data_IF_601733862412
#
_entry.id   IF_601733862412
#
_cell.length_a   1.000
_cell.length_b   1.000
_cell.length_c   1.000
_cell.angle_alpha   90.00
_cell.angle_beta   90.00
_cell.angle_gamma   90.00
#
_symmetry.space_group_name_H-M   'P 1'
#
loop_
_entity.id
_entity.type
_entity.pdbx_description
1 polymer ?
#
# COMPACT_ATOMS: atom_id res chain seq x y z
N UNK A 1 23.60 66.43 51.13
CA UNK A 1 24.60 64.98 50.23
C UNK A 1 23.64 64.30 49.25
N UNK A 2 23.57 64.63 48.46
CA UNK A 2 22.93 63.94 47.14
C UNK A 2 23.68 63.02 46.71
N UNK A 3 22.96 61.82 46.58
CA UNK A 3 23.99 60.40 45.94
C UNK A 3 22.58 59.96 44.18
N UNK A 4 22.93 60.57 43.13
CA UNK A 4 22.46 59.48 42.27
C UNK A 4 23.30 58.51 41.97
N UNK A 5 22.64 57.54 41.56
CA UNK A 5 22.97 56.23 40.73
C UNK A 5 21.84 54.91 41.16
N UNK A 6 20.96 54.87 40.43
CA UNK A 6 20.20 53.85 40.05
C UNK A 6 18.98 53.89 38.44
N UNK A 7 19.91 54.00 37.49
CA UNK A 7 18.89 54.35 36.74
C UNK A 7 19.00 53.55 35.09
N UNK A 8 20.48 52.90 35.11
CA UNK A 8 21.81 52.93 33.89
C UNK A 8 21.58 51.41 33.53
N UNK A 9 20.99 50.08 34.13
CA UNK A 9 21.59 48.84 34.16
C UNK A 9 20.07 48.26 33.38
N UNK A 10 19.01 48.41 33.28
CA UNK A 10 18.12 47.57 32.92
C UNK A 10 17.93 47.64 30.98
N UNK A 11 18.66 48.94 30.40
CA UNK A 11 18.57 48.74 29.19
C UNK A 11 19.21 47.96 28.18
N UNK A 12 20.95 47.64 28.83
CA UNK A 12 21.46 47.14 27.74
C UNK A 12 21.37 45.55 27.94
N UNK A 13 21.27 44.95 29.29
CA UNK A 13 20.28 43.24 29.46
C UNK A 13 18.65 42.98 28.50
N UNK A 14 18.02 43.63 27.82
CA UNK A 14 17.26 43.91 27.12
C UNK A 14 17.29 43.52 25.67
N UNK A 15 19.01 44.65 25.26
CA UNK A 15 19.40 44.43 23.60
C UNK A 15 20.04 43.14 23.61
N UNK A 16 20.80 42.89 24.15
CA UNK A 16 21.51 41.49 24.29
C UNK A 16 20.88 40.31 24.34
N UNK A 17 19.93 40.68 24.98
CA UNK A 17 19.16 38.99 24.90
C UNK A 17 18.42 38.87 23.99
N UNK A 18 17.87 40.34 22.83
CA UNK A 18 17.46 40.24 22.18
C UNK A 18 18.05 39.87 20.45
N UNK A 19 19.47 40.21 20.75
CA UNK A 19 20.77 40.18 19.71
C UNK A 19 21.13 38.58 19.75
N UNK A 20 21.38 38.10 20.72
CA UNK A 20 21.57 36.42 20.85
C UNK A 20 20.11 36.23 20.51
N UNK A 21 18.72 35.89 20.79
CA UNK A 21 17.65 35.39 20.36
C UNK A 21 17.66 35.59 18.74
N UNK A 22 18.21 36.36 18.31
CA UNK A 22 18.17 36.34 16.77
C UNK A 22 18.71 36.24 16.11
N UNK A 23 20.36 35.71 16.35
CA UNK A 23 21.52 34.76 16.66
C UNK A 23 21.15 32.97 16.55
N UNK A 24 20.35 33.12 17.82
CA UNK A 24 19.91 31.91 17.96
C UNK A 24 18.79 30.72 16.71
N UNK A 25 18.12 32.08 16.29
CA UNK A 25 17.14 31.62 15.26
C UNK A 25 17.34 31.83 13.73
N UNK A 26 18.77 32.79 13.73
CA UNK A 26 19.28 32.53 12.40
C UNK A 26 19.97 30.94 12.49
N UNK A 27 20.41 30.79 13.60
CA UNK A 27 21.46 29.41 13.39
C UNK A 27 20.50 28.09 13.42
N UNK A 28 18.99 27.91 13.86
CA UNK A 28 18.14 26.95 13.45
C UNK A 28 17.51 27.37 12.43
N UNK A 29 17.26 28.47 11.56
CA UNK A 29 16.85 28.45 10.40
C UNK A 29 17.33 27.94 9.26
N UNK A 30 18.63 28.48 9.31
CA UNK A 30 19.98 27.81 8.38
C UNK A 30 20.35 26.11 8.91
N UNK A 31 20.49 25.37 9.61
CA UNK A 31 20.73 24.10 10.10
C UNK A 31 19.01 23.10 9.94
N UNK A 32 17.95 23.94 10.33
CA UNK A 32 16.58 22.92 9.51
C UNK A 32 16.52 23.27 8.36
N UNK A 33 16.97 24.13 7.36
CA UNK A 33 16.96 24.54 5.57
C UNK A 33 17.75 23.08 5.12
N UNK A 34 19.36 23.01 5.74
CA UNK A 34 20.42 22.39 5.38
C UNK A 34 19.54 20.72 5.54
N UNK A 35 18.74 20.60 6.77
CA UNK A 35 18.65 19.28 6.95
C UNK A 35 17.25 18.61 6.09
N UNK A 36 16.48 19.72 5.65
CA UNK A 36 15.30 19.35 5.17
C UNK A 36 15.78 19.36 3.51
N UNK A 37 16.56 20.25 2.91
CA UNK A 37 17.35 19.85 1.62
C UNK A 37 17.90 18.43 1.62
N UNK A 38 18.41 18.00 2.52
CA UNK A 38 19.17 16.81 2.27
C UNK A 38 18.37 15.67 2.57
N UNK A 39 17.61 15.82 3.42
CA UNK A 39 16.11 14.22 3.40
C UNK A 39 15.45 14.82 2.20
N UNK A 40 14.99 15.83 1.98
CA UNK A 40 14.12 15.74 0.48
C UNK A 40 14.94 15.15 -1.17
N UNK A 41 16.45 15.13 -0.78
CA UNK A 41 17.36 15.11 -1.62
C UNK A 41 17.30 13.46 -1.66
N UNK A 42 17.24 12.63 -0.27
CA UNK A 42 17.24 11.26 -0.42
C UNK A 42 15.81 10.63 -1.03
N UNK A 43 14.75 11.47 -0.23
CA UNK A 43 13.59 11.15 -1.16
C UNK A 43 13.42 11.39 -2.27
N UNK A 44 14.08 12.05 -2.77
CA UNK A 44 14.30 12.08 -4.83
C UNK A 44 14.78 10.70 -5.17
N UNK A 45 16.06 10.79 -4.71
CA UNK A 45 16.74 9.49 -4.83
C UNK A 45 16.29 8.00 -4.92
N UNK A 46 15.07 8.04 -4.22
CA UNK A 46 14.59 6.90 -3.94
C UNK A 46 13.61 6.12 -5.61
N UNK A 47 14.37 5.56 -5.94
CA UNK A 47 13.38 4.70 -7.35
C UNK A 47 11.61 5.00 -7.26
N UNK A 48 11.21 6.04 -8.08
CA UNK A 48 9.36 5.87 -8.08
C UNK A 48 8.51 4.48 -8.04
N UNK A 49 9.33 3.79 -8.45
CA UNK A 49 8.61 2.17 -8.55
C UNK A 49 8.85 1.79 -7.22
N UNK A 50 9.52 1.78 -6.23
CA UNK A 50 9.51 1.33 -5.09
C UNK A 50 9.24 2.30 -3.94
N UNK A 51 8.81 3.28 -3.84
CA UNK A 51 8.34 4.09 -2.60
C UNK A 51 7.08 3.79 -2.23
N UNK A 52 7.29 3.18 -0.97
CA UNK A 52 6.12 2.73 -0.25
C UNK A 52 5.80 3.67 0.77
N UNK A 53 4.86 3.68 1.69
CA UNK A 53 4.24 4.28 2.52
C UNK A 53 5.44 4.00 4.35
N UNK A 54 5.65 2.51 4.04
CA UNK A 54 6.10 1.92 5.13
C UNK A 54 7.51 2.20 5.13
N UNK A 55 7.88 2.58 4.23
CA UNK A 55 9.77 3.18 4.02
C UNK A 55 10.14 4.28 3.66
N UNK A 56 8.55 5.35 3.51
CA UNK A 56 8.58 7.15 3.68
C UNK A 56 8.62 7.39 5.03
N UNK A 57 8.03 6.58 5.91
CA UNK A 57 7.59 6.81 7.54
C UNK A 57 8.49 7.13 8.65
N UNK A 58 9.37 6.09 8.50
CA UNK A 58 10.42 6.44 9.31
C UNK A 58 11.54 7.28 8.95
N UNK A 59 12.07 8.17 7.43
CA UNK A 59 12.17 9.22 7.21
C UNK A 59 11.57 10.51 8.00
N UNK A 60 10.37 10.80 7.65
CA UNK A 60 9.97 11.44 8.43
C UNK A 60 10.04 11.65 10.23
N UNK A 61 9.37 10.59 10.51
CA UNK A 61 9.26 10.48 12.24
C UNK A 61 11.26 10.91 12.63
N UNK A 62 12.03 9.98 12.05
CA UNK A 62 13.15 10.63 12.05
C UNK A 62 13.66 12.62 11.86
N UNK A 63 13.15 12.43 10.89
CA UNK A 63 13.20 14.34 10.33
C UNK A 63 12.32 14.80 11.74
N UNK A 64 11.15 14.84 12.08
CA UNK A 64 10.65 15.41 13.27
C UNK A 64 11.66 15.38 14.95
N UNK A 65 12.62 14.42 15.21
CA UNK A 65 13.28 14.15 15.91
C UNK A 65 14.26 15.27 15.64
N UNK A 66 14.88 15.08 14.24
CA UNK A 66 16.00 15.41 14.50
C UNK A 66 15.62 17.05 14.68
N UNK A 67 14.18 17.80 14.08
CA UNK A 67 13.47 19.07 14.16
C UNK A 67 13.86 19.93 15.78
N UNK A 68 13.32 18.51 16.29
CA UNK A 68 12.59 18.76 17.70
C UNK A 68 14.11 19.20 18.61
N UNK A 69 15.28 18.08 18.29
CA UNK A 69 16.82 18.07 18.81
C UNK A 69 17.12 19.77 18.57
N UNK A 70 17.26 20.06 17.38
CA UNK A 70 17.56 21.60 16.81
C UNK A 70 17.30 22.62 17.32
N UNK A 71 15.84 22.64 17.74
CA UNK A 71 15.03 23.54 18.25
C UNK A 71 15.50 23.70 20.04
N UNK A 72 15.99 22.64 20.46
CA UNK A 72 16.44 22.42 21.87
C UNK A 72 17.48 23.13 22.07
N UNK A 73 18.18 22.30 21.48
CA UNK A 73 19.78 22.98 21.38
C UNK A 73 20.33 24.46 20.94
N UNK A 74 18.79 25.48 20.18
CA UNK A 74 18.70 26.81 19.74
C UNK A 74 17.88 27.66 20.66
N UNK A 75 17.45 26.80 22.04
CA UNK A 75 16.66 27.31 22.80
C UNK A 75 15.27 28.81 22.02
N UNK A 76 15.01 28.02 21.09
CA UNK A 76 13.91 29.36 20.15
C UNK A 76 12.69 28.75 21.10
N UNK A 77 11.95 28.09 21.83
CA UNK A 77 10.78 27.33 22.59
C UNK A 77 10.03 27.53 21.47
N UNK A 78 8.61 27.87 21.72
CA UNK A 78 7.29 27.69 20.89
C UNK A 78 7.13 28.32 19.31
N UNK A 79 8.90 29.26 18.84
CA UNK A 79 8.79 29.46 17.38
C UNK A 79 8.62 28.59 16.59
N UNK A 80 8.18 28.62 15.41
CA UNK A 80 8.21 27.62 14.36
C UNK A 80 7.92 26.54 14.61
N UNK A 81 7.25 26.78 15.41
CA UNK A 81 5.80 25.59 15.63
C UNK A 81 4.93 24.96 14.70
N UNK A 82 4.85 26.31 13.56
CA UNK A 82 4.41 25.80 12.52
C UNK A 82 4.78 24.91 11.03
N UNK A 83 5.95 24.54 11.73
CA UNK A 83 6.69 23.45 10.91
C UNK A 83 7.19 21.84 11.25
N UNK A 84 6.72 22.71 12.80
CA UNK A 84 6.52 20.95 13.67
C UNK A 84 5.05 20.49 13.62
N UNK A 85 3.99 21.08 13.26
CA UNK A 85 2.82 20.92 13.48
C UNK A 85 2.68 20.39 11.53
N UNK A 86 3.03 20.37 10.80
CA UNK A 86 3.42 20.26 9.43
C UNK A 86 3.87 19.31 9.26
N UNK A 87 5.06 18.85 9.70
CA UNK A 87 5.47 17.57 9.82
C UNK A 87 4.84 16.21 10.64
N UNK A 88 4.48 16.66 11.79
CA UNK A 88 3.29 16.16 12.67
C UNK A 88 1.80 15.57 11.73
N UNK A 89 1.22 17.08 11.02
CA UNK A 89 0.43 16.25 9.85
C UNK A 89 0.74 15.42 8.99
N UNK A 90 2.28 15.37 8.36
CA UNK A 90 2.40 14.54 7.06
C UNK A 90 2.71 13.38 7.83
N UNK A 91 3.29 13.13 9.17
CA UNK A 91 3.22 11.96 9.61
C UNK A 91 1.71 11.25 10.05
N UNK A 92 0.70 11.79 10.46
CA UNK A 92 -0.07 11.48 10.81
C UNK A 92 -1.40 11.07 9.73
N UNK A 93 -1.05 11.57 8.64
CA UNK A 93 -1.48 11.89 7.25
C UNK A 93 -1.29 9.94 6.75
N UNK A 94 0.47 9.89 7.17
CA UNK A 94 1.11 8.80 6.69
C UNK A 94 0.47 7.52 7.42
N UNK A 95 0.20 7.78 8.80
CA UNK A 95 -0.11 7.04 9.53
C UNK A 95 -1.60 6.48 9.34
N UNK A 96 -2.60 6.99 8.83
CA UNK A 96 -3.70 6.91 8.81
C UNK A 96 -3.49 5.86 7.05
N UNK A 97 -2.98 6.45 6.09
CA UNK A 97 -2.56 5.57 5.22
C UNK A 97 -2.37 4.10 5.20
N UNK A 98 -1.39 3.86 6.21
CA UNK A 98 -1.01 2.52 7.10
C UNK A 98 -2.41 2.30 7.72
N UNK A 99 -2.85 2.60 8.67
CA UNK A 99 -3.62 1.96 9.30
C UNK A 99 -5.30 1.60 8.16
N UNK A 100 -5.22 2.98 7.26
CA UNK A 100 -6.41 2.34 6.35
C UNK A 100 -6.22 1.03 5.62
N UNK A 101 -4.95 1.18 5.07
CA UNK A 101 -3.96 -0.23 4.18
C UNK A 101 -4.39 -1.72 5.17
N UNK A 102 -3.78 -1.25 6.58
CA UNK A 102 -3.63 -2.63 7.68
C UNK A 102 -4.84 -3.03 7.90
N UNK A 103 -6.49 -1.87 8.12
CA UNK A 103 -7.60 -2.26 8.09
C UNK A 103 -8.31 -2.50 7.08
N UNK A 104 -8.10 -2.36 6.08
CA UNK A 104 -8.47 -3.14 4.37
C UNK A 104 -8.20 -4.35 4.55
N UNK A 105 -6.41 -4.75 4.89
CA UNK A 105 -6.13 -6.62 5.09
C UNK A 105 -6.78 -7.06 6.40
N UNK A 106 -7.21 -6.17 7.22
CA UNK A 106 -7.68 -6.63 8.39
C UNK A 106 -8.86 -7.49 8.48
N UNK A 107 -9.78 -6.51 7.68
CA UNK A 107 -11.09 -6.55 7.20
C UNK A 107 -10.91 -8.23 6.23
N UNK A 108 -10.16 -7.74 5.19
CA UNK A 108 -9.79 -8.85 4.19
C UNK A 108 -9.33 -10.29 5.28
N UNK A 109 -8.63 -9.98 6.29
CA UNK A 109 -8.21 -11.13 7.05
C UNK A 109 -9.36 -11.79 7.65
N UNK A 110 -10.11 -11.42 8.10
CA UNK A 110 -11.39 -11.25 9.11
C UNK A 110 -12.32 -11.48 8.19
N UNK A 111 -12.62 -11.68 6.85
CA UNK A 111 -13.54 -12.26 5.53
C UNK A 111 -12.87 -13.55 5.29
N UNK A 112 -11.37 -13.14 5.23
CA UNK A 112 -10.45 -14.72 4.94
C UNK A 112 -10.54 -15.82 6.23
N UNK A 113 -10.99 -15.37 7.55
CA UNK A 113 -11.09 -15.69 8.91
C UNK A 113 -12.31 -16.74 8.98
N UNK A 114 -13.29 -16.05 8.67
CA UNK A 114 -14.96 -16.76 8.66
C UNK A 114 -14.83 -18.08 7.43
N UNK A 115 -14.42 -17.54 6.16
CA UNK A 115 -13.65 -18.61 5.60
C UNK A 115 -13.14 -19.64 6.12
N UNK A 116 -12.20 -19.90 7.30
CA UNK A 116 -11.52 -20.33 8.07
C UNK A 116 -12.36 -21.80 8.69
N UNK A 117 -13.60 -22.35 7.65
CA UNK A 117 -13.83 -23.38 7.81
C UNK A 117 -12.53 -24.37 6.43
N UNK A 118 -12.07 -23.38 5.98
CA UNK A 118 -11.24 -24.50 5.02
C UNK A 118 -10.13 -25.38 5.86
N UNK A 119 -9.70 -26.40 5.37
CA UNK A 119 -8.63 -27.24 5.91
C UNK A 119 -7.50 -26.44 6.03
N UNK A 120 -6.51 -27.02 7.17
CA UNK A 120 -5.56 -26.18 7.07
C UNK A 120 -4.37 -26.04 5.65
N UNK A 121 -4.32 -26.43 4.60
CA UNK A 121 -3.43 -26.37 3.51
C UNK A 121 -4.59 -26.14 1.78
N UNK A 122 -5.46 -25.38 2.43
CA UNK A 122 -6.22 -24.77 1.65
C UNK A 122 -6.10 -23.02 1.10
N UNK A 123 -6.01 -22.57 -0.36
CA UNK A 123 -6.08 -21.55 -0.36
C UNK A 123 -6.53 -21.09 -1.48
N UNK A 124 -7.30 -19.88 -1.42
CA UNK A 124 -8.25 -19.10 -2.84
C UNK A 124 -7.62 -18.00 -3.29
N UNK A 125 -7.75 -18.67 -4.78
CA UNK A 125 -7.10 -17.73 -6.13
C UNK A 125 -8.14 -17.55 -7.13
N UNK A 126 -7.25 -16.05 -7.19
CA UNK A 126 -8.47 -15.77 -8.51
C UNK A 126 -7.95 -15.60 -9.87
N UNK A 127 -8.32 -16.44 -11.03
CA UNK A 127 -7.72 -16.52 -12.19
C UNK A 127 -8.20 -15.76 -13.10
N UNK A 128 -8.07 -14.80 -13.96
CA UNK A 128 -8.37 -13.59 -14.97
C UNK A 128 -8.42 -14.87 -16.64
N UNK A 129 -9.56 -14.23 -16.95
CA UNK A 129 -10.24 -15.01 -17.97
C UNK A 129 -10.35 -14.19 -18.82
N UNK A 130 -10.20 -14.34 -20.24
CA UNK A 130 -10.78 -13.53 -21.44
C UNK A 130 -11.23 -14.87 -22.68
N UNK A 131 -12.58 -14.26 -22.83
CA UNK A 131 -13.75 -14.78 -23.62
C UNK A 131 -13.83 -14.21 -24.57
N UNK A 132 -13.61 -14.19 -26.25
CA UNK A 132 -14.22 -13.44 -26.89
C UNK A 132 -15.56 -13.23 -27.45
N UNK A 133 -16.55 -14.26 -27.19
CA UNK A 133 -17.31 -14.60 -26.91
C UNK A 133 -18.22 -14.86 -25.30
N UNK A 134 -17.34 -13.64 -25.00
CA UNK A 134 -17.93 -13.64 -23.07
C UNK A 134 -19.74 -13.03 -22.77
N UNK A 135 -20.72 -12.22 -24.11
CA UNK A 135 -21.66 -11.93 -23.79
C UNK A 135 -22.87 -13.15 -23.69
N UNK A 136 -22.27 -14.45 -24.25
CA UNK A 136 -22.58 -16.35 -24.07
C UNK A 136 -22.56 -17.19 -22.81
N UNK A 137 -23.16 -16.85 -21.88
CA UNK A 137 -22.83 -17.73 -20.50
C UNK A 137 -22.11 -18.85 -20.69
N UNK A 138 -23.46 -19.39 -21.82
CA UNK A 138 -22.78 -21.29 -22.20
C UNK A 138 -21.09 -21.13 -22.84
N UNK A 139 -20.73 -19.72 -23.21
CA UNK A 139 -19.01 -19.97 -23.71
C UNK A 139 -18.09 -20.03 -22.52
N UNK A 140 -18.98 -19.37 -21.48
CA UNK A 140 -17.85 -19.02 -20.06
C UNK A 140 -18.19 -20.92 -19.45
N UNK A 141 -19.07 -21.46 -19.37
CA UNK A 141 -19.27 -23.06 -18.86
C UNK A 141 -17.95 -23.37 -19.71
N UNK A 142 -17.81 -23.67 -21.16
CA UNK A 142 -16.65 -24.41 -21.28
C UNK A 142 -14.97 -24.13 -20.75
N UNK A 143 -14.82 -22.90 -20.56
CA UNK A 143 -13.77 -22.84 -19.73
C UNK A 143 -13.54 -23.13 -18.53
N UNK A 144 -14.92 -23.36 -17.91
CA UNK A 144 -14.89 -23.84 -16.79
C UNK A 144 -14.68 -25.44 -16.50
N UNK A 145 -14.78 -26.19 -17.49
CA UNK A 145 -14.21 -27.35 -17.84
C UNK A 145 -13.42 -27.78 -17.28
N UNK A 146 -13.04 -28.84 -16.99
CA UNK A 146 -11.84 -29.60 -16.50
C UNK A 146 -10.59 -29.57 -17.32
N UNK A 147 -10.43 -29.87 -18.41
CA UNK A 147 -10.03 -29.37 -19.18
C UNK A 147 -9.36 -28.15 -20.03
N UNK A 148 -10.21 -27.05 -19.84
CA UNK A 148 -9.71 -25.57 -19.57
C UNK A 148 -8.91 -25.36 -18.62
N UNK A 149 -9.34 -25.51 -17.29
CA UNK A 149 -8.74 -25.70 -15.95
C UNK A 149 -7.42 -25.96 -15.80
N UNK A 150 -7.47 -26.98 -16.75
CA UNK A 150 -5.84 -27.66 -16.59
C UNK A 150 -5.05 -26.53 -17.58
N UNK A 151 -5.32 -26.48 -18.58
CA UNK A 151 -4.89 -25.49 -19.47
C UNK A 151 -4.52 -23.73 -19.06
N UNK A 152 -5.40 -23.62 -18.29
CA UNK A 152 -5.75 -22.33 -17.41
C UNK A 152 -4.47 -22.22 -15.94
N UNK A 153 -4.59 -23.44 -15.41
CA UNK A 153 -3.72 -23.31 -14.74
C UNK A 153 -1.88 -22.63 -15.11
N UNK A 154 -1.60 -22.98 -15.90
CA UNK A 154 -0.51 -22.55 -16.54
C UNK A 154 -0.46 -21.29 -17.16
N UNK A 155 -1.26 -21.56 -17.97
CA UNK A 155 -1.78 -20.58 -19.34
C UNK A 155 -2.12 -19.02 -19.18
N UNK A 156 -2.72 -18.67 -17.57
CA UNK A 156 -3.21 -17.57 -17.44
C UNK A 156 -3.10 -16.86 -15.89
N UNK A 157 -3.09 -15.20 -16.21
CA UNK A 157 -2.63 -14.70 -14.28
C UNK A 157 -3.74 -15.00 -14.00
N UNK A 158 -3.02 -15.97 -12.46
CA UNK A 158 -3.11 -16.05 -11.05
C UNK A 158 -2.40 -15.51 -10.53
N UNK A 159 -3.95 -15.00 -9.70
CA UNK A 159 -3.76 -14.01 -8.58
C UNK A 159 -4.12 -14.26 -7.06
N UNK A 160 -3.30 -13.84 -5.96
CA UNK A 160 -3.68 -13.90 -4.72
C UNK A 160 -4.59 -13.05 -4.06
N UNK A 161 -4.94 -12.38 -4.84
CA UNK A 161 -5.93 -11.63 -4.48
C UNK A 161 -6.88 -10.68 -5.49
N UNK A 162 -7.92 -10.48 -4.82
CA UNK A 162 -9.38 -10.39 -6.08
C UNK A 162 -8.90 -8.12 -6.46
N UNK A 163 -8.73 -7.72 -5.60
CA UNK A 163 -8.27 -6.07 -6.01
C UNK A 163 -7.13 -6.18 -7.06
N UNK A 164 -6.03 -7.41 -7.68
CA UNK A 164 -4.84 -6.96 -7.88
C UNK A 164 -5.67 -7.50 -9.47
N UNK A 165 -6.75 -8.34 -9.37
CA UNK A 165 -7.55 -8.71 -10.91
C UNK A 165 -8.22 -7.12 -11.20
N UNK A 166 -8.85 -7.26 -10.37
CA UNK A 166 -9.91 -5.38 -10.89
C UNK A 166 -9.13 -4.42 -11.30
N UNK A 167 -8.09 -4.54 -10.39
CA UNK A 167 -6.70 -3.24 -11.47
C UNK A 167 -6.48 -3.74 -12.59
N UNK A 168 -6.41 -5.11 -12.93
CA UNK A 168 -6.26 -5.22 -14.42
C UNK A 168 -7.35 -5.08 -15.31
N UNK A 169 -8.74 -5.35 -14.82
CA UNK A 169 -9.81 -5.14 -15.01
C UNK A 169 -10.38 -3.92 -15.41
N UNK A 170 -9.94 -2.66 -14.53
CA UNK A 170 -10.65 -1.39 -14.79
C UNK A 170 -10.15 -0.83 -16.07
N UNK A 171 -8.91 -1.20 -16.61
CA UNK A 171 -8.57 -0.53 -18.20
C UNK A 171 -8.89 -1.46 -19.07
N UNK A 172 -9.62 -2.32 -19.22
CA UNK A 172 -9.88 -3.06 -20.07
C UNK A 172 -11.38 -3.15 -20.91
N UNK A 173 -10.98 -2.84 -22.73
CA UNK A 173 -11.81 -2.59 -23.65
C UNK A 173 -12.81 -3.71 -23.23
N UNK A 174 -14.34 -4.10 -23.53
CA UNK A 174 -15.33 -5.11 -23.87
C UNK A 174 -15.23 -5.58 -22.42
N UNK A 175 -15.98 -4.94 -21.09
CA UNK A 175 -16.00 -5.23 -19.97
C UNK A 175 -16.17 -7.14 -20.15
N UNK A 176 -17.75 -7.16 -21.38
CA UNK A 176 -18.34 -8.51 -21.35
C UNK A 176 -17.36 -9.74 -21.47
N UNK A 177 -16.03 -9.64 -22.12
CA UNK A 177 -15.24 -11.03 -22.64
C UNK A 177 -14.07 -10.88 -21.66
N UNK A 178 -14.56 -9.95 -20.30
CA UNK A 178 -13.28 -10.80 -18.98
C UNK A 178 -14.37 -11.52 -18.12
N UNK A 179 -13.97 -12.38 -17.62
CA UNK A 179 -14.23 -12.73 -16.06
C UNK A 179 -13.13 -13.33 -14.98
N UNK A 180 -13.54 -13.78 -14.05
CA UNK A 180 -12.21 -13.98 -12.67
C UNK A 180 -12.41 -15.38 -12.27
N UNK A 181 -12.27 -16.18 -12.39
CA UNK A 181 -12.30 -17.26 -11.74
C UNK A 181 -12.03 -17.09 -9.77
N UNK A 182 -12.95 -17.48 -9.18
CA UNK A 182 -12.45 -17.62 -7.85
C UNK A 182 -12.33 -19.46 -7.30
N UNK A 183 -11.39 -19.56 -6.71
CA UNK A 183 -10.84 -21.09 -6.96
C UNK A 183 -10.16 -21.65 -6.05
N UNK A 184 -10.39 -22.72 -4.72
CA UNK A 184 -9.82 -23.07 -4.08
C UNK A 184 -8.38 -23.97 -4.68
N UNK A 185 -7.07 -23.38 -4.12
CA UNK A 185 -6.54 -24.77 -4.55
C UNK A 185 -5.36 -25.05 -3.40
N UNK A 186 -4.48 -26.06 -3.61
CA UNK A 186 -3.53 -26.09 -2.73
C UNK A 186 -2.63 -25.64 -2.00
N UNK A 187 -2.21 -25.14 -1.31
CA UNK A 187 -0.57 -24.46 -1.17
C UNK A 187 0.71 -24.85 -1.67
N UNK A 188 0.57 -26.75 -1.87
CA UNK A 188 1.63 -27.32 -2.53
C UNK A 188 1.28 -27.17 -3.77
N UNK A 189 0.56 -26.87 -4.33
CA UNK A 189 -0.16 -26.74 -5.85
C UNK A 189 0.14 -25.43 -6.67
N UNK A 190 0.96 -24.68 -5.54
CA UNK A 190 1.43 -23.01 -5.56
C UNK A 190 3.15 -23.40 -5.68
N UNK A 191 3.50 -22.89 -7.02
CA UNK A 191 4.85 -22.77 -6.79
C UNK A 191 5.69 -22.10 -6.00
N UNK A 192 6.07 -22.11 -5.19
CA UNK A 192 7.41 -20.96 -4.28
C UNK A 192 8.38 -20.98 -4.39
N UNK A 193 8.95 -20.78 -5.71
CA UNK A 193 10.25 -20.95 -6.09
C UNK A 193 10.76 -19.05 -5.86
N UNK A 194 11.12 -19.28 -5.17
CA UNK A 194 12.34 -17.99 -4.43
C UNK A 194 12.28 -16.97 -5.49
N UNK A 195 12.92 -17.49 -6.48
CA UNK A 195 13.50 -16.43 -7.41
C UNK A 195 12.67 -16.56 -9.01
N UNK A 196 11.26 -17.38 -8.85
CA UNK A 196 10.63 -17.02 -10.28
C UNK A 196 8.68 -16.33 -9.26
N UNK A 197 8.83 -15.58 -8.09
CA UNK A 197 7.87 -14.95 -7.42
C UNK A 197 7.81 -13.46 -7.50
N UNK A 198 8.64 -13.45 -8.75
CA UNK A 198 8.95 -11.77 -9.72
C UNK A 198 8.18 -11.71 -10.85
N UNK A 199 6.67 -12.64 -11.10
CA UNK A 199 6.07 -12.37 -12.34
C UNK A 199 5.07 -11.67 -12.05
N UNK A 200 5.59 -9.81 -12.86
CA UNK A 200 4.69 -9.03 -12.10
C UNK A 200 3.21 -8.88 -13.51
N UNK A 201 2.44 -8.35 -13.42
CA UNK A 201 1.44 -8.21 -14.51
C UNK A 201 2.06 -6.53 -14.83
N UNK A 202 1.21 -5.35 -16.20
CA UNK A 202 1.75 -4.60 -16.66
C UNK A 202 1.75 -3.38 -15.27
N UNK A 203 0.99 -3.72 -14.68
CA UNK A 203 0.54 -2.85 -13.11
C UNK A 203 1.58 -3.19 -11.79
N UNK A 204 2.62 -4.00 -12.20
CA UNK A 204 3.26 -4.69 -11.00
C UNK A 204 2.70 -5.25 -10.02
N UNK A 205 1.33 -6.17 -10.47
CA UNK A 205 0.91 -7.22 -9.33
C UNK A 205 1.42 -8.48 -9.24
N UNK A 206 1.87 -9.06 -8.26
CA UNK A 206 2.08 -10.55 -8.55
C UNK A 206 1.56 -11.36 -9.03
N UNK A 207 1.94 -12.17 -9.56
CA UNK A 207 1.23 -13.59 -10.35
C UNK A 207 1.51 -14.52 -9.32
N UNK A 208 0.93 -15.39 -9.10
CA UNK A 208 1.04 -16.58 -8.96
C UNK A 208 1.21 -17.62 -9.78
N UNK A 209 2.32 -19.03 -9.69
CA UNK A 209 2.33 -19.87 -10.95
C UNK A 209 1.66 -21.27 -9.83
N UNK A 210 0.79 -21.74 -10.75
CA UNK A 210 0.25 -23.05 -10.23
C UNK A 210 0.86 -24.01 -11.21
N UNK A 211 1.07 -25.32 -10.37
CA UNK A 211 0.88 -26.72 -11.41
C UNK A 211 0.09 -26.54 -11.32
N UNK A 212 0.68 -27.53 -13.13
CA UNK A 212 -0.67 -28.09 -13.96
C UNK A 212 -1.47 -29.13 -13.12
N UNK A 213 -2.41 -29.00 -14.06
CA UNK A 213 -3.87 -29.28 -13.26
C UNK A 213 -4.46 -28.83 -11.38
N UNK A 214 -3.49 -27.79 -10.87
CA UNK A 214 -4.33 -27.14 -9.74
C UNK A 214 -5.66 -26.97 -9.61
N UNK A 215 -5.99 -26.34 -10.97
CA UNK A 215 -7.59 -26.44 -10.72
C UNK A 215 -8.26 -27.13 -10.71
N UNK A 216 -8.83 -27.08 -9.84
CA UNK A 216 -10.24 -28.52 -9.82
C UNK A 216 -11.69 -27.90 -9.76
N UNK A 217 -12.50 -28.15 -10.56
CA UNK A 217 -13.70 -27.66 -11.37
C UNK A 217 -14.64 -27.86 -9.89
N UNK A 218 -14.97 -28.82 -9.34
CA UNK A 218 -15.19 -28.97 -7.54
C UNK A 218 -14.53 -27.94 -6.44
N UNK A 219 -13.42 -27.28 -6.91
CA UNK A 219 -12.94 -26.00 -5.87
C UNK A 219 -13.95 -24.64 -6.68
N UNK A 220 -14.17 -24.77 -7.84
CA UNK A 220 -14.72 -23.16 -8.04
C UNK A 220 -15.54 -22.63 -6.98
N UNK A 221 -15.03 -21.97 -6.36
CA UNK A 221 -16.08 -20.82 -5.21
C UNK A 221 -17.30 -20.17 -5.83
N UNK A 222 -16.60 -19.16 -7.14
CA UNK A 222 -17.90 -18.48 -7.73
C UNK A 222 -16.86 -18.60 -9.12
N UNK A 223 -17.75 -17.62 -10.24
CA UNK A 223 -17.19 -17.14 -11.31
C UNK A 223 -18.05 -15.39 -11.75
N UNK A 224 -17.02 -14.34 -11.76
CA UNK A 224 -17.49 -13.10 -11.51
C UNK A 224 -17.38 -12.62 -13.15
N UNK A 225 -18.12 -12.16 -13.64
CA UNK A 225 -18.16 -11.48 -15.18
C UNK A 225 -19.58 -10.36 -15.27
N UNK A 226 -19.23 -8.94 -16.00
CA UNK A 226 -20.14 -7.79 -15.83
C UNK A 226 -20.35 -8.28 -14.58
N UNK A 227 -19.80 -7.83 -13.43
CA UNK A 227 -20.16 -7.19 -12.40
C UNK A 227 -21.00 -8.22 -11.75
N UNK A 228 -21.19 -9.57 -12.07
CA UNK A 228 -22.41 -10.51 -11.51
C UNK A 228 -21.43 -11.50 -11.12
N UNK A 229 -21.85 -12.47 -10.08
CA UNK A 229 -21.35 -13.57 -9.66
C UNK A 229 -22.26 -14.86 -10.07
N UNK A 230 -21.35 -15.60 -10.68
CA UNK A 230 -22.45 -17.12 -10.70
C UNK A 230 -21.66 -18.26 -10.07
N UNK A 231 -22.38 -18.80 -9.63
CA UNK A 231 -22.21 -20.14 -9.06
C UNK A 231 -22.02 -21.38 -10.10
N UNK A 232 -21.09 -22.43 -10.12
CA UNK A 232 -21.09 -23.70 -11.26
C UNK A 232 -21.35 -25.09 -10.80
N UNK A 233 -22.93 -25.03 -10.98
CA UNK A 233 -24.07 -26.33 -10.74
C UNK A 233 -23.65 -27.61 -11.76
N UNK A 234 -22.90 -28.28 -11.84
CA UNK A 234 -22.77 -29.39 -12.16
C UNK A 234 -21.56 -28.66 -13.91
N UNK A 235 -22.75 -28.61 -14.85
CA UNK A 235 -21.99 -27.57 -16.05
C UNK A 235 -22.26 -25.94 -16.57
N UNK A 236 -23.25 -25.87 -15.60
CA UNK A 236 -24.23 -24.54 -15.72
C UNK A 236 -23.86 -23.37 -15.15
N UNK A 237 -23.99 -22.08 -15.32
CA UNK A 237 -23.51 -21.07 -14.87
C UNK A 237 -24.97 -20.13 -13.73
N UNK A 238 -24.95 -20.71 -12.68
CA UNK A 238 -26.47 -20.01 -12.31
C UNK A 238 -25.87 -18.51 -11.28
N UNK A 239 -26.42 -17.43 -11.73
CA UNK A 239 -26.60 -16.14 -11.35
C UNK A 239 -26.79 -16.27 -9.19
N UNK A 240 -25.85 -15.49 -8.47
CA UNK A 240 -26.06 -15.46 -7.19
C UNK A 240 -26.62 -14.29 -6.71
#
# INVERSE_FOLDING_TARGET
MLTPGLGMQKNNNKQNSKTNRMANEKDYLTRIESLLMEEAHRLSALDSDEVDVESVLPFIQDLIKQEASLREQAGIGSRFLVLQSQLQQIEQRMQGLLDEQTRAQADETQQIASARALQDNELVVYVYLYNAHGLRLSSWERFLAQHALDEHSVNRPVYARMEDVEALLRNKNHPQNHGVLKVKVSRDDVALNAQESQLRDLHGNVLLRLRESALKQKNILAFICKGKEYHLDGHKLLEI
#
